data_IF_933007729806
#
_entry.id   IF_933007729806
#
_cell.length_a   1.000
_cell.length_b   1.000
_cell.length_c   1.000
_cell.angle_alpha   90.00
_cell.angle_beta   90.00
_cell.angle_gamma   90.00
#
_symmetry.space_group_name_H-M   'P 1'
#
loop_
_entity.id
_entity.type
_entity.pdbx_description
1 polymer ?
#
# COMPACT_ATOMS: atom_id res chain seq x y z
N UNK A 1 4.23 -53.35 11.59
CA UNK A 1 2.98 -53.77 10.65
C UNK A 1 1.95 -52.78 10.42
N UNK A 2 2.07 -52.04 9.74
CA UNK A 2 1.21 -51.32 9.42
C UNK A 2 -0.53 -51.63 8.95
N UNK A 3 -1.10 -50.77 9.35
CA UNK A 3 -2.58 -51.88 8.70
C UNK A 3 -3.12 -51.60 7.32
N UNK A 4 -3.46 -52.93 6.89
CA UNK A 4 -3.79 -52.91 5.81
C UNK A 4 -4.89 -51.58 4.97
N UNK A 5 -4.50 -50.82 4.05
CA UNK A 5 -5.34 -49.76 3.39
C UNK A 5 -6.85 -50.07 3.35
N UNK A 6 -7.49 -49.69 3.94
CA UNK A 6 -8.98 -49.24 3.65
C UNK A 6 -9.13 -49.77 2.34
N UNK A 7 -9.85 -50.77 1.51
CA UNK A 7 -10.20 -50.99 0.62
C UNK A 7 -11.61 -50.22 -0.04
N UNK A 8 -11.64 -49.00 -0.55
CA UNK A 8 -12.74 -48.28 -0.28
C UNK A 8 -13.69 -49.24 -1.42
N UNK A 9 -14.85 -50.08 -0.72
CA UNK A 9 -15.98 -50.36 -1.89
C UNK A 9 -16.69 -49.46 -2.49
N UNK A 10 -16.56 -49.26 -3.45
CA UNK A 10 -17.43 -48.65 -4.29
C UNK A 10 -19.16 -49.35 -4.98
N UNK A 11 -19.92 -48.23 -4.45
CA UNK A 11 -21.31 -48.97 -4.98
C UNK A 11 -21.34 -48.57 -5.95
N UNK A 12 -21.91 -49.59 -6.81
CA UNK A 12 -22.79 -49.79 -8.38
C UNK A 12 -24.02 -48.39 -8.70
N UNK A 13 -23.49 -47.55 -8.42
CA UNK A 13 -24.27 -46.06 -8.49
C UNK A 13 -23.69 -45.52 -9.76
N UNK A 14 -24.68 -44.69 -10.13
CA UNK A 14 -24.12 -43.25 -11.30
C UNK A 14 -23.26 -42.52 -10.05
N UNK A 15 -21.97 -42.10 -11.38
CA UNK A 15 -21.18 -40.82 -10.58
C UNK A 15 -22.22 -39.40 -10.13
N UNK A 16 -21.77 -38.83 -9.62
CA UNK A 16 -22.47 -37.52 -9.04
C UNK A 16 -21.41 -36.13 -8.84
N UNK A 17 -21.80 -35.37 -9.49
CA UNK A 17 -20.99 -34.14 -9.11
C UNK A 17 -21.58 -33.43 -7.88
N UNK A 18 -20.77 -33.62 -6.89
CA UNK A 18 -20.76 -32.82 -5.65
C UNK A 18 -20.10 -31.91 -5.54
N UNK A 19 -20.49 -30.32 -5.35
CA UNK A 19 -19.83 -29.17 -4.71
C UNK A 19 -19.59 -29.09 -3.79
N UNK A 20 -17.74 -29.01 -3.23
CA UNK A 20 -17.06 -29.62 -2.46
C UNK A 20 -17.00 -28.13 -1.25
N UNK A 21 -17.36 -26.86 -2.11
CA UNK A 21 -17.61 -25.73 -1.30
C UNK A 21 -19.04 -25.21 -0.59
N UNK A 22 -19.95 -26.41 -0.60
CA UNK A 22 -21.26 -25.98 -0.32
C UNK A 22 -21.16 -27.02 0.49
N UNK A 23 -21.83 -27.13 2.29
CA UNK A 23 -22.93 -28.41 2.81
C UNK A 23 -22.94 -29.13 2.02
N UNK A 24 -24.09 -28.53 1.39
CA UNK A 24 -25.38 -29.24 0.51
C UNK A 24 -24.44 -29.68 -0.68
N UNK A 25 -23.60 -29.74 -1.34
CA UNK A 25 -23.03 -30.21 -2.33
C UNK A 25 -22.97 -29.42 -3.44
N UNK A 26 -24.22 -28.56 -3.70
CA UNK A 26 -24.90 -27.67 -4.71
C UNK A 26 -23.85 -26.94 -5.29
N UNK A 27 -23.71 -26.67 -6.57
CA UNK A 27 -22.73 -25.92 -7.25
C UNK A 27 -23.91 -24.80 -7.61
N UNK A 28 -23.42 -23.15 -6.69
CA UNK A 28 -23.57 -21.60 -7.52
C UNK A 28 -22.38 -21.27 -8.11
N UNK A 29 -22.78 -20.10 -9.12
CA UNK A 29 -21.53 -19.10 -9.41
C UNK A 29 -21.11 -18.47 -8.09
N UNK A 30 -21.79 -18.02 -7.09
CA UNK A 30 -21.58 -17.01 -5.77
C UNK A 30 -20.59 -18.03 -5.27
N UNK A 31 -20.82 -19.43 -4.94
CA UNK A 31 -19.90 -20.24 -4.56
C UNK A 31 -18.70 -20.61 -4.63
N UNK A 32 -18.76 -20.72 -6.02
CA UNK A 32 -17.43 -20.91 -6.87
C UNK A 32 -16.67 -19.25 -7.22
N UNK A 33 -17.28 -18.34 -6.99
CA UNK A 33 -16.51 -17.29 -6.99
C UNK A 33 -15.81 -17.38 -5.60
N UNK A 34 -16.52 -17.46 -4.45
CA UNK A 34 -15.92 -17.19 -3.43
C UNK A 34 -14.85 -18.18 -2.75
N UNK A 35 -14.87 -19.50 -3.55
CA UNK A 35 -13.70 -20.16 -3.73
C UNK A 35 -12.25 -19.94 -4.10
N UNK A 36 -12.74 -19.10 -5.23
CA UNK A 36 -11.34 -18.18 -5.22
C UNK A 36 -11.04 -17.35 -4.60
N UNK A 37 -11.50 -17.29 -3.56
CA UNK A 37 -10.49 -16.03 -2.66
C UNK A 37 -10.51 -16.80 -1.00
N UNK A 38 -10.77 -18.17 -1.20
CA UNK A 38 -10.20 -19.11 0.28
C UNK A 38 -8.86 -19.19 0.37
N UNK A 39 -8.34 -18.66 1.57
CA UNK A 39 -7.21 -18.02 1.69
C UNK A 39 -6.50 -16.62 1.59
N UNK A 40 -7.38 -15.97 0.58
CA UNK A 40 -6.81 -14.43 0.77
C UNK A 40 -6.88 -13.75 1.70
N UNK A 41 -5.71 -13.28 1.82
CA UNK A 41 -5.30 -12.22 3.07
C UNK A 41 -6.02 -10.80 2.57
N UNK A 42 -5.91 -10.17 3.67
CA UNK A 42 -6.68 -8.83 3.33
C UNK A 42 -5.41 -7.78 3.85
N UNK A 43 -5.24 -7.01 2.55
CA UNK A 43 -4.16 -6.38 2.44
C UNK A 43 -4.57 -4.92 3.44
N UNK A 44 -3.65 -4.51 4.52
CA UNK A 44 -3.88 -3.68 5.52
C UNK A 44 -3.92 -2.03 4.53
N UNK A 45 -4.90 -1.33 5.11
CA UNK A 45 -4.84 -0.08 4.84
C UNK A 45 -5.63 -0.01 3.09
N UNK A 46 -6.03 -1.02 2.06
CA UNK A 46 -6.49 -1.18 1.11
C UNK A 46 -7.82 -0.64 1.38
N UNK A 47 -8.28 -1.11 2.31
CA UNK A 47 -10.12 -0.61 2.42
C UNK A 47 -10.17 0.92 2.75
N UNK A 48 -8.89 1.62 3.85
CA UNK A 48 -8.89 3.22 3.77
C UNK A 48 -8.84 3.64 2.85
N UNK A 49 -7.74 3.22 1.76
CA UNK A 49 -7.33 3.63 0.50
C UNK A 49 -8.42 4.05 -0.49
N UNK A 50 -9.49 3.00 -0.10
CA UNK A 50 -10.72 3.18 -1.25
C UNK A 50 -11.64 4.07 -0.77
N UNK A 51 -11.69 4.27 0.31
CA UNK A 51 -12.86 5.14 0.83
C UNK A 51 -12.52 6.54 1.12
N UNK A 52 -10.73 6.87 1.35
CA UNK A 52 -10.47 7.98 0.87
C UNK A 52 -10.85 9.31 0.27
N UNK A 53 -10.86 10.47 0.05
CA UNK A 53 -11.40 11.46 0.00
C UNK A 53 -10.18 12.25 -0.95
N UNK A 54 -10.11 11.43 -2.25
CA UNK A 54 -8.59 11.91 -2.97
C UNK A 54 -9.02 11.23 -4.69
N UNK A 55 -8.23 11.56 -5.95
CA UNK A 55 -8.74 11.52 -6.61
C UNK A 55 -8.05 9.78 -7.28
N UNK A 56 -9.08 9.25 -8.00
CA UNK A 56 -8.43 7.20 -8.60
C UNK A 56 -6.88 7.27 -8.85
N UNK A 57 -6.40 8.46 -9.52
CA UNK A 57 -5.08 8.32 -9.76
C UNK A 57 -4.04 8.19 -8.03
N UNK A 58 -4.34 8.94 -7.47
CA UNK A 58 -4.46 8.92 -6.04
C UNK A 58 -4.27 7.13 -5.94
N UNK A 59 -5.41 6.86 -5.21
CA UNK A 59 -5.74 5.24 -4.75
C UNK A 59 -5.16 4.49 -5.45
N UNK A 60 -4.58 4.92 -7.01
CA UNK A 60 -4.10 3.77 -7.23
C UNK A 60 -2.99 3.34 -7.06
N UNK A 61 -2.28 4.55 -6.99
CA UNK A 61 -0.96 4.73 -7.08
C UNK A 61 -0.72 4.17 -5.60
N UNK A 62 -1.55 4.60 -4.87
CA UNK A 62 -1.64 4.49 -3.35
C UNK A 62 -1.69 2.33 -2.91
N UNK A 63 -2.77 2.32 -3.45
CA UNK A 63 -2.77 0.61 -3.65
C UNK A 63 -1.75 0.13 -3.94
N UNK A 64 -0.94 0.04 -4.93
CA UNK A 64 0.14 -0.20 -5.81
C UNK A 64 1.09 -0.03 -4.15
N UNK A 65 1.63 1.32 -4.02
CA UNK A 65 2.83 1.14 -3.05
C UNK A 65 2.76 0.25 -1.65
N UNK A 66 1.43 -0.03 -1.26
CA UNK A 66 1.27 -0.59 -0.04
C UNK A 66 1.61 -2.11 -0.05
N UNK A 67 1.87 -2.87 -1.83
CA UNK A 67 2.13 -3.91 -2.18
C UNK A 67 3.48 -3.53 -2.73
N UNK A 68 3.94 -2.40 -2.70
CA UNK A 68 5.65 -2.92 -3.05
C UNK A 68 5.18 -3.06 -4.51
N UNK A 69 4.29 -2.48 -5.37
CA UNK A 69 4.31 -2.96 -6.78
C UNK A 69 4.78 -1.39 -7.61
N UNK A 70 5.46 -0.30 -7.02
CA UNK A 70 5.57 0.48 -7.30
C UNK A 70 7.65 0.63 -7.95
N UNK A 71 7.31 1.13 -9.11
CA UNK A 71 9.24 1.17 -9.86
C UNK A 71 10.06 1.91 -8.99
N UNK A 72 10.53 1.47 -7.72
CA UNK A 72 11.39 1.96 -7.18
C UNK A 72 12.97 1.31 -7.79
N UNK A 73 14.21 2.39 -6.54
CA UNK A 73 15.50 1.99 -7.43
C UNK A 73 15.36 0.20 -6.85
N UNK A 74 15.34 -0.13 -5.84
CA UNK A 74 15.92 -1.50 -5.22
C UNK A 74 15.09 -2.44 -6.52
N UNK A 75 13.18 -2.14 -6.59
CA UNK A 75 12.70 -3.01 -7.46
C UNK A 75 13.54 -3.26 -8.90
N UNK A 76 13.62 -2.02 -9.29
CA UNK A 76 14.26 -2.11 -10.83
C UNK A 76 15.64 -2.14 -10.84
N UNK A 77 16.66 -2.32 -9.68
CA UNK A 77 17.94 -2.80 -9.87
C UNK A 77 17.63 -5.02 -9.79
N UNK A 78 16.78 -5.37 -8.97
CA UNK A 78 16.30 -6.27 -8.91
C UNK A 78 15.72 -6.87 -10.17
N UNK A 79 15.26 -6.24 -10.83
CA UNK A 79 15.20 -6.75 -12.14
C UNK A 79 16.28 -6.38 -13.28
N UNK A 80 16.84 -6.05 -12.89
CA UNK A 80 18.47 -5.85 -14.21
C UNK A 80 17.88 -3.94 -14.78
N UNK A 81 17.00 -3.48 -14.60
CA UNK A 81 16.71 -2.52 -15.54
C UNK A 81 17.63 -1.66 -14.92
N UNK A 82 18.73 -1.29 -14.10
CA UNK A 82 19.66 -0.20 -13.59
C UNK A 82 20.75 -0.86 -12.70
N UNK A 83 21.54 -0.29 -12.13
CA UNK A 83 22.48 -0.96 -11.19
C UNK A 83 22.92 -0.57 -9.99
N UNK A 84 22.33 0.78 -9.74
CA UNK A 84 22.08 1.57 -7.94
C UNK A 84 20.55 1.47 -7.98
N UNK A 85 20.72 1.24 -6.73
CA UNK A 85 19.86 0.87 -5.57
C UNK A 85 19.57 2.54 -4.64
N UNK A 86 20.44 3.38 -5.03
CA UNK A 86 20.20 5.08 -4.24
C UNK A 86 18.87 5.70 -4.06
N UNK A 87 18.79 5.79 -3.31
CA UNK A 87 17.14 6.94 -2.76
C UNK A 87 17.36 7.90 -4.20
N UNK A 88 16.70 8.43 -4.78
CA UNK A 88 16.93 9.85 -5.58
C UNK A 88 16.47 10.83 -4.86
N UNK A 89 16.34 10.74 -3.53
CA UNK A 89 15.70 11.77 -2.80
C UNK A 89 16.93 12.27 -1.84
N UNK A 90 17.34 11.06 -1.45
CA UNK A 90 18.81 11.54 0.00
C UNK A 90 19.65 10.94 -0.59
N UNK A 91 19.72 10.09 -1.58
CA UNK A 91 21.12 9.71 -1.64
C UNK A 91 21.68 9.04 -0.70
N UNK A 92 21.42 8.74 0.27
CA UNK A 92 21.97 8.18 1.35
C UNK A 92 21.45 6.52 1.83
N UNK A 93 20.75 5.97 1.31
CA UNK A 93 19.96 4.91 1.32
C UNK A 93 19.82 4.04 0.06
N UNK A 94 19.10 2.84 -0.02
CA UNK A 94 18.38 1.80 -0.78
C UNK A 94 16.91 2.57 -1.13
N UNK A 95 16.53 2.62 -1.92
CA UNK A 95 15.15 3.26 -2.44
C UNK A 95 13.81 2.30 -2.65
N UNK A 96 13.69 1.83 -1.31
CA UNK A 96 12.48 0.81 -1.19
C UNK A 96 10.98 1.90 -0.74
N UNK A 97 10.01 1.01 -1.46
CA UNK A 97 8.96 2.21 -1.11
C UNK A 97 8.73 2.79 0.78
N UNK A 98 9.13 1.77 1.57
CA UNK A 98 8.98 2.41 3.10
C UNK A 98 10.23 3.24 3.10
N UNK A 99 11.23 3.02 3.00
CA UNK A 99 12.01 4.14 2.61
C UNK A 99 11.86 5.34 1.98
N UNK A 100 10.99 5.72 0.84
CA UNK A 100 10.63 6.61 0.06
C UNK A 100 9.18 7.53 0.76
N UNK A 101 8.60 6.55 1.55
CA UNK A 101 7.39 7.20 2.41
C UNK A 101 8.04 7.51 3.67
N UNK A 102 8.54 7.11 4.37
CA UNK A 102 8.61 7.73 5.68
C UNK A 102 10.29 7.46 6.64
N UNK A 103 11.04 6.77 5.50
CA UNK A 103 12.62 6.66 6.57
C UNK A 103 13.46 7.58 5.89
N UNK A 104 13.56 8.08 5.08
CA UNK A 104 14.26 9.41 3.63
C UNK A 104 14.51 10.56 4.08
N UNK A 105 15.67 11.19 4.60
CA UNK A 105 15.20 12.37 5.54
C UNK A 105 15.25 13.45 4.98
N UNK A 106 14.82 13.74 3.02
CA UNK A 106 14.28 14.47 2.56
C UNK A 106 12.37 14.43 2.78
N UNK A 107 12.35 13.27 3.10
CA UNK A 107 10.77 12.72 3.46
C UNK A 107 10.14 13.08 4.45
N UNK A 108 11.33 13.17 5.17
CA UNK A 108 11.38 13.50 7.05
C UNK A 108 11.08 14.59 7.01
N UNK A 109 11.80 15.51 6.49
CA UNK A 109 11.41 17.06 6.31
C UNK A 109 9.99 17.35 5.78
N UNK A 110 9.61 16.83 4.67
CA UNK A 110 8.36 17.38 4.18
C UNK A 110 7.56 16.80 5.22
N UNK A 111 7.38 16.00 5.42
CA UNK A 111 6.93 15.58 7.25
C UNK A 111 6.41 16.32 8.31
N UNK A 112 8.00 16.73 8.84
CA UNK A 112 8.29 17.73 9.91
C UNK A 112 7.55 19.12 9.65
N UNK A 113 7.46 20.02 8.33
CA UNK A 113 6.91 20.67 7.69
C UNK A 113 5.64 20.72 7.69
N UNK A 114 5.16 19.60 7.13
CA UNK A 114 3.61 19.54 7.45
C UNK A 114 2.54 19.70 8.81
N UNK A 115 3.48 18.63 9.40
CA UNK A 115 2.46 18.49 10.70
C UNK A 115 2.92 19.68 11.27
N UNK A 116 4.27 20.74 11.36
CA UNK A 116 4.55 21.61 11.91
C UNK A 116 3.36 22.62 11.58
N UNK A 117 2.78 22.59 10.67
CA UNK A 117 2.04 23.92 10.21
C UNK A 117 0.33 23.46 10.74
N UNK A 118 0.14 22.47 10.77
CA UNK A 118 -0.90 21.60 11.24
C UNK A 118 -1.28 21.45 12.93
N UNK A 119 -0.05 21.48 13.53
CA UNK A 119 -0.18 21.46 14.84
C UNK A 119 0.31 19.82 15.42
N UNK A 120 0.22 18.80 14.49
CA UNK A 120 0.49 17.50 14.30
C UNK A 120 1.58 17.10 14.25
N UNK A 121 2.49 17.73 15.26
CA UNK A 121 4.24 17.18 15.25
C UNK A 121 4.24 15.59 15.99
N UNK A 122 3.71 15.62 16.60
CA UNK A 122 3.53 14.24 17.75
C UNK A 122 2.99 13.22 17.09
N UNK A 123 2.34 13.57 15.75
CA UNK A 123 1.81 12.14 15.04
C UNK A 123 3.20 11.46 14.10
N UNK A 124 4.21 12.34 14.45
CA UNK A 124 5.71 11.78 12.98
C UNK A 124 5.94 10.69 12.80
N UNK A 125 5.90 10.07 11.79
CA UNK A 125 6.29 8.37 11.69
C UNK A 125 7.31 8.15 12.22
N UNK A 126 7.11 7.40 13.48
CA UNK A 126 8.28 6.31 13.94
C UNK A 126 9.67 5.86 13.40
N UNK A 127 10.32 5.48 13.83
CA UNK A 127 11.49 4.55 13.13
C UNK A 127 10.81 3.52 13.21
N UNK A 128 11.55 2.84 11.95
CA UNK A 128 10.92 1.58 12.35
C UNK A 128 9.66 0.99 11.43
N UNK A 129 9.07 1.59 11.71
CA UNK A 129 7.36 1.64 11.52
C UNK A 129 7.43 1.36 10.21
N UNK A 130 6.42 0.51 9.19
CA UNK A 130 5.78 0.66 7.77
C UNK A 130 4.98 1.90 8.15
N UNK A 131 4.93 2.75 6.60
CA UNK A 131 3.94 3.64 6.44
C UNK A 131 2.63 3.43 6.75
N UNK A 132 2.11 1.94 6.40
CA UNK A 132 0.91 1.37 6.59
C UNK A 132 0.51 1.51 8.29
N UNK A 133 1.28 0.94 8.38
CA UNK A 133 0.91 0.53 10.31
C UNK A 133 0.66 1.67 11.06
N UNK A 134 1.87 2.88 10.58
CA UNK A 134 2.20 4.01 11.03
C UNK A 134 0.66 4.62 10.71
N UNK A 135 0.24 5.07 9.90
CA UNK A 135 -1.03 5.71 9.17
C UNK A 135 -2.07 4.91 10.34
N UNK A 136 -2.12 3.13 9.90
CA UNK A 136 -3.72 2.75 11.11
C UNK A 136 -3.40 3.85 11.93
N UNK A 137 -2.02 3.05 12.76
CA UNK A 137 -2.40 3.61 14.15
C UNK A 137 -2.27 4.96 14.90
N UNK A 138 -1.82 6.08 13.92
CA UNK A 138 -2.55 7.31 13.98
C UNK A 138 -3.81 8.01 13.58
N UNK A 139 -4.17 7.07 12.44
CA UNK A 139 -5.81 7.51 12.11
C UNK A 139 -6.41 6.67 13.14
N UNK A 140 -6.40 5.58 14.39
CA UNK A 140 -6.96 5.49 15.79
C UNK A 140 -7.29 6.94 16.51
N UNK A 141 -6.32 7.66 16.76
CA UNK A 141 -6.40 8.89 17.28
C UNK A 141 -7.31 10.41 16.91
N UNK A 142 -7.90 10.01 15.43
CA UNK A 142 -8.37 10.92 15.06
C UNK A 142 -9.60 10.38 15.06
N UNK A 143 -10.93 11.68 15.50
CA UNK A 143 -12.38 11.50 15.38
C UNK A 143 -12.91 11.02 13.95
N UNK A 144 -14.02 10.47 13.89
CA UNK A 144 -14.44 10.16 12.57
C UNK A 144 -14.19 11.06 11.21
N UNK A 145 -14.75 12.54 11.67
CA UNK A 145 -14.86 13.11 10.28
C UNK A 145 -13.37 13.37 10.03
N UNK A 146 -12.38 13.93 10.82
CA UNK A 146 -10.70 14.53 10.83
C UNK A 146 -10.04 13.39 9.75
N UNK A 147 -10.71 11.55 10.23
CA UNK A 147 -10.12 10.44 9.55
C UNK A 147 -9.64 10.32 8.00
N UNK A 148 -11.45 11.39 7.84
CA UNK A 148 -10.93 11.44 5.74
C UNK A 148 -9.73 12.36 5.64
N UNK A 149 -9.56 13.83 6.17
CA UNK A 149 -8.91 14.74 5.74
C UNK A 149 -7.36 14.15 6.30
N UNK A 150 -6.93 13.38 7.43
CA UNK A 150 -6.02 12.45 7.29
C UNK A 150 -5.83 11.92 6.88
N UNK A 151 -6.75 10.68 6.06
CA UNK A 151 -6.53 9.58 5.24
C UNK A 151 -6.42 10.23 3.71
N UNK A 152 -6.83 11.47 3.47
CA UNK A 152 -6.56 12.13 2.28
C UNK A 152 -5.16 12.73 1.74
N UNK A 153 -4.98 13.92 3.18
CA UNK A 153 -3.66 14.11 3.34
C UNK A 153 -2.10 12.88 3.12
N UNK A 154 -2.65 12.07 4.19
CA UNK A 154 -1.28 11.17 4.04
C UNK A 154 -1.06 10.72 2.73
N UNK A 155 -2.32 10.17 1.73
CA UNK A 155 -2.37 9.67 0.46
C UNK A 155 -1.70 10.67 -0.34
N UNK A 156 -2.48 12.07 -0.38
CA UNK A 156 -1.86 13.18 -1.31
C UNK A 156 -0.41 13.50 -1.10
N UNK A 157 0.38 13.51 0.06
CA UNK A 157 2.05 13.58 0.47
C UNK A 157 2.38 12.54 -0.38
N UNK A 158 1.87 11.10 0.04
CA UNK A 158 2.59 10.22 -0.23
C UNK A 158 2.92 10.31 -2.51
N UNK A 159 1.70 11.09 -2.69
CA UNK A 159 1.61 10.94 -4.59
C UNK A 159 2.49 12.33 -4.91
N UNK A 160 2.65 13.17 -4.01
CA UNK A 160 3.43 14.42 -4.41
C UNK A 160 5.08 13.60 -4.08
N UNK A 161 5.28 12.79 -3.45
CA UNK A 161 6.54 12.62 -3.12
C UNK A 161 6.92 11.43 -4.31
N UNK A 162 6.06 10.71 -4.56
CA UNK A 162 6.79 10.18 -5.62
C UNK A 162 6.49 10.69 -7.09
N UNK A 163 5.95 12.10 -7.38
CA UNK A 163 5.65 12.24 -8.21
C UNK A 163 7.01 13.18 -8.90
N UNK A 164 7.58 13.93 -7.22
CA UNK A 164 8.87 14.08 -6.98
C UNK A 164 10.29 13.71 -7.77
N UNK A 165 10.27 12.39 -7.14
CA UNK A 165 10.81 11.02 -7.27
C UNK A 165 11.16 11.03 -8.67
N UNK A 166 9.59 11.06 -9.30
CA UNK A 166 10.21 10.47 -10.56
C UNK A 166 10.84 11.55 -12.30
N UNK A 167 9.73 13.23 -11.42
CA UNK A 167 10.30 14.27 -11.99
C UNK A 167 12.37 14.53 -12.01
N UNK A 168 12.42 13.91 -10.77
CA UNK A 168 14.20 14.02 -10.57
C UNK A 168 15.06 12.85 -11.49
N UNK A 169 14.28 11.83 -11.53
CA UNK A 169 14.72 10.89 -12.64
C UNK A 169 14.74 11.19 -14.01
N UNK A 170 13.64 10.94 -14.17
CA UNK A 170 12.97 11.45 -16.09
C UNK A 170 13.27 12.35 -16.70
N UNK A 171 12.97 14.01 -15.73
CA UNK A 171 13.26 15.30 -15.57
C UNK A 171 14.28 16.33 -15.64
N UNK A 172 15.18 15.64 -14.72
CA UNK A 172 16.41 16.08 -14.25
C UNK A 172 15.98 17.65 -13.17
N UNK A 173 14.54 17.70 -12.75
CA UNK A 173 14.32 18.70 -11.89
C UNK A 173 13.75 17.99 -10.38
N UNK A 174 14.87 19.17 -9.61
CA UNK A 174 14.38 18.65 -8.13
C UNK A 174 14.05 20.38 -7.14
N UNK A 175 13.58 19.81 -6.29
CA UNK A 175 12.79 20.91 -5.76
C UNK A 175 13.24 20.34 -3.77
N UNK A 176 12.96 21.22 -3.43
CA UNK A 176 13.54 21.52 -1.92
C UNK A 176 11.89 21.36 -1.24
N UNK A 177 11.84 21.08 0.17
CA UNK A 177 11.05 20.46 0.59
C UNK A 177 9.77 20.91 1.30
N UNK A 178 10.26 22.51 0.99
CA UNK A 178 9.04 23.91 1.10
C UNK A 178 8.37 23.88 -0.15
N UNK A 179 8.74 23.38 -1.24
CA UNK A 179 7.94 23.69 -2.67
C UNK A 179 6.96 22.37 -2.43
N UNK A 180 7.59 21.01 -2.02
CA UNK A 180 6.80 20.49 -2.27
C UNK A 180 5.54 20.23 -1.17
N UNK A 181 5.95 20.72 0.06
CA UNK A 181 4.63 21.20 0.83
C UNK A 181 3.46 22.34 0.20
N UNK A 182 4.25 23.34 -0.49
CA UNK A 182 2.90 24.35 -1.33
C UNK A 182 2.63 22.97 -2.16
N UNK A 183 2.50 22.59 -3.13
CA UNK A 183 2.41 21.58 -4.13
C UNK A 183 1.31 20.56 -3.29
N UNK A 184 1.59 20.09 -2.15
CA UNK A 184 0.35 19.31 -1.60
C UNK A 184 -0.64 20.35 -1.60
N UNK A 185 -0.51 21.80 -0.77
CA UNK A 185 -1.95 22.29 -0.34
C UNK A 185 -2.13 22.88 -2.40
N UNK A 186 -1.50 23.02 -2.97
CA UNK A 186 -2.03 23.28 -4.42
C UNK A 186 -2.99 22.24 -4.73
N UNK A 187 -2.37 20.80 -4.58
CA UNK A 187 -3.12 19.54 -5.41
C UNK A 187 -4.43 18.88 -4.66
N UNK A 188 -4.34 19.66 -2.96
CA UNK A 188 -5.42 19.55 -2.37
C UNK A 188 -6.58 20.04 -2.70
N UNK A 189 -6.45 21.30 -3.01
CA UNK A 189 -7.81 22.62 -3.55
C UNK A 189 -8.35 21.56 -4.62
N UNK A 190 -7.80 21.17 -5.39
CA UNK A 190 -8.18 20.47 -6.48
C UNK A 190 -9.17 19.35 -6.16
#
# INVERSE_FOLDING_TARGET
MLPPANAAVLADRPDSFVWRWTPHGQYTAASAYRSCFLGSTLLAGAKVIWKARVPPRVKFFAWLAIQDRCWTAERRRRHGLQDTDSCALCDQAVESMEHLLTECSFVKEVWFKIFSVLGWVQKFPPPQLSFVDWWLKERKSFGKLQRKGFDALLLLVAWIIWKERNDRIFRWKASMPRVIVQKVVEEARV
#
